data_IF_759617209241
#
_entry.id   IF_759617209241
#
_cell.length_a   1.000
_cell.length_b   1.000
_cell.length_c   1.000
_cell.angle_alpha   90.00
_cell.angle_beta   90.00
_cell.angle_gamma   90.00
#
_symmetry.space_group_name_H-M   'P 1'
#
loop_
_entity.id
_entity.type
_entity.pdbx_description
1 polymer ?
#
# COMPACT_ATOMS: atom_id res chain seq x y z
N UNK A 1 27.99 2.32 -1.10
CA UNK A 1 27.27 0.96 -1.82
C UNK A 1 27.73 -0.41 -1.46
N UNK A 2 28.32 -1.03 -2.03
CA UNK A 2 28.91 -2.32 -1.78
C UNK A 2 28.71 -3.15 0.03
N UNK A 3 29.32 -2.22 1.08
CA UNK A 3 29.27 -2.31 1.97
C UNK A 3 27.89 -2.51 3.00
N UNK A 4 26.57 -1.48 2.33
CA UNK A 4 25.47 -1.72 2.95
C UNK A 4 24.78 -3.00 1.87
N UNK A 5 25.18 -3.21 0.61
CA UNK A 5 24.36 -4.31 0.41
C UNK A 5 25.00 -5.96 1.35
N UNK A 6 26.16 -5.78 1.54
CA UNK A 6 26.46 -6.94 2.48
C UNK A 6 26.18 -7.11 3.85
N UNK A 7 26.08 -5.67 4.52
CA UNK A 7 25.51 -5.53 5.71
C UNK A 7 23.86 -5.70 5.89
N UNK A 8 23.24 -5.40 4.79
CA UNK A 8 21.64 -6.08 4.29
C UNK A 8 21.45 -7.56 3.79
N UNK A 9 22.71 -8.26 3.60
CA UNK A 9 22.54 -9.64 3.14
C UNK A 9 23.23 -10.22 4.38
N UNK A 10 24.15 -9.90 5.20
CA UNK A 10 24.54 -10.26 6.74
C UNK A 10 23.52 -10.41 7.47
N UNK A 11 22.82 -9.31 8.10
CA UNK A 11 21.50 -8.90 8.63
C UNK A 11 20.23 -9.75 8.46
N UNK A 12 19.97 -10.19 6.89
CA UNK A 12 19.52 -11.05 6.54
C UNK A 12 19.39 -12.78 6.81
N UNK A 13 20.55 -13.12 6.74
CA UNK A 13 21.41 -14.40 6.78
C UNK A 13 21.23 -14.29 8.45
N UNK A 14 21.50 -13.73 9.08
CA UNK A 14 21.28 -13.85 10.96
C UNK A 14 19.85 -13.60 11.37
N UNK A 15 18.77 -13.04 10.90
CA UNK A 15 17.88 -13.01 11.45
C UNK A 15 16.67 -14.76 11.24
N UNK A 16 17.73 -15.59 10.03
CA UNK A 16 16.59 -16.48 9.41
C UNK A 16 17.39 -18.09 10.85
N UNK A 17 18.50 -17.35 11.25
CA UNK A 17 19.67 -18.74 12.22
C UNK A 17 18.55 -18.67 13.30
N UNK A 18 18.11 -17.30 13.84
CA UNK A 18 17.50 -17.10 15.36
C UNK A 18 16.54 -17.71 15.34
N UNK A 19 14.99 -18.34 14.15
CA UNK A 19 13.87 -18.49 14.62
C UNK A 19 14.04 -20.44 14.80
N UNK A 20 15.04 -20.83 15.30
CA UNK A 20 14.49 -22.61 15.39
C UNK A 20 15.00 -22.50 16.68
N UNK A 21 14.59 -22.28 17.57
CA UNK A 21 14.58 -22.86 19.64
C UNK A 21 12.98 -22.47 20.19
N UNK A 22 12.47 -22.92 19.61
CA UNK A 22 10.99 -23.25 20.29
C UNK A 22 10.23 -24.53 20.78
N UNK A 23 11.11 -24.94 21.63
CA UNK A 23 10.49 -25.98 23.00
C UNK A 23 8.98 -26.30 22.94
N UNK A 24 8.63 -27.55 22.37
CA UNK A 24 7.25 -27.42 22.81
C UNK A 24 7.04 -28.17 24.15
N UNK A 25 6.75 -27.65 25.21
CA UNK A 25 6.28 -28.30 26.26
C UNK A 25 5.01 -28.80 26.27
N UNK A 26 4.25 -30.11 26.04
CA UNK A 26 3.62 -30.28 26.40
C UNK A 26 3.50 -30.91 28.30
N UNK A 27 2.58 -30.92 29.09
CA UNK A 27 2.39 -31.06 29.83
C UNK A 27 0.97 -31.76 30.68
N UNK A 28 0.87 -32.90 30.45
CA UNK A 28 -0.55 -33.58 30.99
C UNK A 28 0.29 -35.02 32.14
N UNK A 29 0.65 -34.65 33.48
CA UNK A 29 -0.10 -35.97 34.05
C UNK A 29 -0.08 -37.35 33.73
N UNK A 30 1.11 -37.88 34.87
CA UNK A 30 0.84 -38.73 35.74
C UNK A 30 2.28 -39.14 36.76
N UNK A 31 2.24 -39.23 37.77
CA UNK A 31 3.00 -39.84 38.97
C UNK A 31 3.57 -41.10 38.45
N UNK A 32 4.97 -41.73 38.93
CA UNK A 32 4.71 -42.52 39.77
C UNK A 32 6.79 -43.02 39.90
N UNK A 33 7.16 -43.17 40.85
CA UNK A 33 8.82 -43.51 41.50
C UNK A 33 9.36 -44.52 40.75
N UNK A 34 10.78 -44.76 40.62
CA UNK A 34 11.95 -45.12 41.67
C UNK A 34 13.45 -44.81 40.92
N UNK A 35 13.89 -45.15 41.89
CA UNK A 35 15.46 -44.80 42.47
C UNK A 35 16.71 -45.38 41.47
N UNK A 36 17.42 -45.17 40.99
CA UNK A 36 19.00 -45.67 41.20
C UNK A 36 20.55 -44.94 40.78
N UNK A 37 21.08 -44.96 41.39
CA UNK A 37 22.17 -44.31 41.35
C UNK A 37 23.42 -44.87 39.92
N UNK A 38 24.41 -44.21 39.88
CA UNK A 38 26.09 -44.36 39.35
C UNK A 38 26.52 -43.86 38.30
N UNK A 39 27.46 -43.08 38.33
CA UNK A 39 28.81 -43.13 38.68
C UNK A 39 29.66 -43.67 37.45
N UNK A 40 30.91 -42.58 36.92
CA UNK A 40 31.84 -42.55 36.23
C UNK A 40 31.81 -42.66 34.72
N UNK A 41 32.29 -41.36 34.19
CA UNK A 41 33.85 -41.14 34.06
C UNK A 41 34.38 -41.94 32.87
N UNK A 42 34.68 -40.87 31.23
CA UNK A 42 35.47 -41.55 30.44
C UNK A 42 35.34 -40.32 29.28
N UNK A 43 36.08 -39.85 28.76
CA UNK A 43 36.83 -39.32 27.96
C UNK A 43 36.60 -40.14 26.48
N UNK A 44 36.02 -39.37 25.66
CA UNK A 44 36.47 -40.07 23.93
C UNK A 44 36.38 -39.09 22.85
N UNK A 45 37.43 -38.50 22.57
CA UNK A 45 37.64 -37.41 21.42
C UNK A 45 37.10 -38.46 19.82
N UNK A 46 35.86 -37.60 19.67
CA UNK A 46 36.02 -38.68 17.80
C UNK A 46 35.56 -37.34 16.44
N UNK A 47 36.25 -37.74 15.36
CA UNK A 47 36.01 -36.12 14.72
C UNK A 47 34.98 -36.31 13.94
N UNK A 48 34.30 -35.30 14.07
CA UNK A 48 32.84 -35.07 13.42
C UNK A 48 33.31 -34.46 12.09
N UNK A 49 32.97 -35.20 10.84
CA UNK A 49 32.91 -34.73 9.42
C UNK A 49 31.84 -33.95 9.52
N UNK A 50 32.19 -32.72 9.18
CA UNK A 50 31.19 -31.23 8.57
C UNK A 50 30.57 -31.38 7.71
N UNK A 51 29.57 -32.35 7.14
CA UNK A 51 28.67 -32.36 5.58
C UNK A 51 27.89 -31.39 5.88
N UNK A 52 28.48 -30.34 4.90
CA UNK A 52 27.21 -29.20 4.86
C UNK A 52 26.43 -29.53 4.44
N UNK A 53 25.20 -29.91 4.84
CA UNK A 53 23.55 -30.62 3.86
C UNK A 53 22.37 -29.08 3.66
N UNK A 54 23.18 -28.54 2.99
CA UNK A 54 22.57 -27.39 1.88
C UNK A 54 20.80 -27.32 1.99
N UNK A 55 20.20 -27.22 3.74
CA UNK A 55 18.41 -27.27 3.46
C UNK A 55 18.14 -26.48 2.39
N UNK A 56 17.61 -27.01 1.65
CA UNK A 56 16.41 -25.77 0.78
C UNK A 56 15.91 -25.28 1.68
N UNK A 57 16.15 -23.79 1.42
CA UNK A 57 14.73 -23.13 2.18
C UNK A 57 13.66 -22.80 1.04
N UNK A 58 12.91 -23.31 1.60
CA UNK A 58 11.58 -23.58 1.17
C UNK A 58 10.61 -22.58 1.20
N UNK A 59 10.85 -21.31 0.60
CA UNK A 59 9.77 -19.81 0.87
C UNK A 59 8.55 -20.11 0.93
N UNK A 60 7.99 -19.89 1.69
CA UNK A 60 6.72 -20.33 2.73
C UNK A 60 6.00 -18.93 1.83
N UNK A 61 5.22 -19.46 0.69
CA UNK A 61 4.14 -18.30 0.19
C UNK A 61 2.93 -18.08 1.04
N UNK A 62 3.10 -17.21 1.70
CA UNK A 62 1.73 -16.76 2.53
C UNK A 62 0.85 -16.40 1.69
N UNK A 63 -0.44 -16.94 1.63
CA UNK A 63 -1.29 -16.92 1.26
C UNK A 63 -2.17 -16.05 1.94
N UNK A 64 -2.12 -14.53 1.66
CA UNK A 64 -3.14 -13.56 2.70
C UNK A 64 -4.47 -13.84 1.92
N UNK A 65 -5.32 -14.60 3.00
CA UNK A 65 -7.13 -14.87 2.96
C UNK A 65 -7.27 -13.00 3.01
N UNK A 66 -8.03 -12.78 2.17
CA UNK A 66 -8.92 -10.89 2.37
C UNK A 66 -9.72 -11.51 3.15
N UNK A 67 -9.97 -10.55 4.47
CA UNK A 67 -11.16 -10.23 5.00
C UNK A 67 -12.40 -9.20 4.12
N UNK A 68 -13.36 -10.07 4.27
CA UNK A 68 -14.76 -9.35 3.39
C UNK A 68 -15.20 -9.10 4.63
N UNK A 69 -15.51 -7.72 4.82
CA UNK A 69 -16.39 -7.43 5.77
C UNK A 69 -17.00 -6.03 5.22
N UNK A 70 -19.06 -6.59 5.63
CA UNK A 70 -19.62 -5.50 5.23
C UNK A 70 -19.95 -4.45 5.77
N UNK A 71 -20.28 -3.41 5.38
CA UNK A 71 -20.58 -2.04 5.36
C UNK A 71 -21.87 -1.88 5.14
N UNK A 72 -22.76 -2.43 5.39
CA UNK A 72 -24.22 -1.86 4.63
C UNK A 72 -25.19 -0.63 5.33
N UNK A 73 -24.38 0.11 6.09
CA UNK A 73 -24.68 1.39 6.48
C UNK A 73 -23.73 2.29 6.49
N UNK A 74 -24.12 3.90 5.66
CA UNK A 74 -23.77 5.12 6.08
C UNK A 74 -22.70 5.22 7.22
N UNK A 75 -21.28 5.05 7.44
CA UNK A 75 -20.70 5.76 8.50
C UNK A 75 -21.05 6.93 8.53
N UNK A 76 -21.10 7.40 9.70
CA UNK A 76 -21.06 9.23 9.67
C UNK A 76 -19.60 9.34 10.75
N UNK A 77 -18.67 9.99 10.20
CA UNK A 77 -17.60 10.06 11.16
C UNK A 77 -17.96 11.54 11.97
N UNK A 78 -17.20 11.45 13.08
CA UNK A 78 -17.24 12.98 13.90
C UNK A 78 -16.83 14.14 12.63
N UNK A 79 -17.40 15.89 12.76
CA UNK A 79 -16.96 16.81 12.23
C UNK A 79 -15.24 16.62 11.96
N UNK A 80 -14.49 16.42 13.07
CA UNK A 80 -13.37 16.37 13.25
C UNK A 80 -12.47 15.18 11.95
N UNK A 81 -13.13 14.73 11.34
CA UNK A 81 -12.65 13.93 10.46
C UNK A 81 -12.72 14.52 9.16
N UNK A 82 -13.80 15.12 8.67
CA UNK A 82 -14.07 16.02 7.62
C UNK A 82 -12.90 17.57 7.40
N UNK A 83 -12.47 17.83 8.82
CA UNK A 83 -11.64 18.95 8.76
C UNK A 83 -10.45 18.64 8.30
N UNK A 84 -10.22 17.20 7.72
CA UNK A 84 -8.93 17.22 7.29
C UNK A 84 -7.83 17.11 8.50
N UNK A 85 -7.91 16.16 9.37
CA UNK A 85 -6.72 15.71 10.21
C UNK A 85 -5.49 15.42 9.40
N UNK A 86 -4.52 15.81 9.26
CA UNK A 86 -3.77 15.79 8.39
C UNK A 86 -2.32 14.90 9.71
N UNK A 87 -1.66 14.19 9.04
CA UNK A 87 -0.96 13.15 9.52
C UNK A 87 0.27 12.89 8.55
N UNK A 88 1.78 13.60 9.00
CA UNK A 88 3.12 13.10 8.20
C UNK A 88 3.58 12.03 8.96
N UNK A 89 3.93 11.05 7.79
CA UNK A 89 4.26 9.55 8.48
C UNK A 89 6.45 9.70 7.96
N UNK A 90 6.95 9.12 8.64
CA UNK A 90 8.14 9.43 8.67
C UNK A 90 8.53 8.35 7.22
N UNK A 91 7.96 7.52 6.83
CA UNK A 91 8.34 6.26 5.92
C UNK A 91 6.67 6.47 4.82
N UNK A 92 6.60 6.30 3.74
CA UNK A 92 8.38 6.03 2.51
C UNK A 92 8.85 7.79 2.21
N UNK A 93 8.51 9.08 3.03
CA UNK A 93 9.00 10.27 2.34
C UNK A 93 8.33 11.36 3.00
N UNK A 94 7.57 11.12 4.33
CA UNK A 94 7.36 12.51 4.86
C UNK A 94 6.31 12.93 4.26
N UNK A 95 5.35 11.79 3.45
CA UNK A 95 4.10 12.09 3.06
C UNK A 95 2.51 12.85 4.07
N UNK A 96 2.00 13.79 3.34
CA UNK A 96 0.81 14.23 4.34
C UNK A 96 0.00 13.39 3.62
N UNK A 97 -1.02 12.63 4.85
CA UNK A 97 -2.28 11.76 5.27
C UNK A 97 -3.03 12.47 5.85
N UNK A 98 -4.19 11.84 4.74
CA UNK A 98 -5.91 12.79 5.65
C UNK A 98 -6.15 11.21 6.67
N UNK A 99 -6.21 11.58 7.83
CA UNK A 99 -6.70 10.65 8.83
C UNK A 99 -5.98 9.54 8.73
N UNK A 100 -4.74 9.37 8.24
CA UNK A 100 -4.14 8.08 8.67
C UNK A 100 -4.69 7.13 9.14
N UNK A 101 -5.38 6.16 8.77
CA UNK A 101 -6.05 4.63 10.08
C UNK A 101 -4.90 4.27 11.05
N UNK A 102 -3.54 4.47 10.92
CA UNK A 102 -2.40 3.99 12.10
C UNK A 102 -1.41 4.71 11.87
N UNK A 103 -1.25 6.05 12.04
CA UNK A 103 -0.05 6.96 12.13
C UNK A 103 1.23 6.40 12.12
N UNK A 104 0.60 5.15 14.09
CA UNK A 104 2.38 5.23 14.38
C UNK A 104 2.01 3.34 14.82
N UNK A 105 2.73 2.57 14.89
CA UNK A 105 2.31 1.49 15.20
C UNK A 105 1.70 0.87 16.48
N UNK A 106 0.85 0.25 16.06
CA UNK A 106 -0.21 0.47 17.61
C UNK A 106 -1.17 0.89 17.73
N UNK A 107 -1.21 2.75 17.51
CA UNK A 107 -2.30 3.69 17.24
C UNK A 107 -3.28 3.59 16.16
N UNK A 108 -4.32 3.16 16.31
CA UNK A 108 -5.07 3.51 15.25
C UNK A 108 -6.19 4.65 15.59
N UNK A 109 -6.26 5.53 14.77
CA UNK A 109 -7.49 6.50 14.22
C UNK A 109 -8.86 5.90 14.33
N UNK A 110 -9.44 4.90 15.47
CA UNK A 110 -10.89 4.35 15.32
C UNK A 110 -12.20 5.48 14.61
N UNK A 111 -12.05 6.83 14.83
CA UNK A 111 -13.34 7.73 14.85
C UNK A 111 -13.75 8.10 13.86
N UNK A 112 -12.57 8.25 12.65
CA UNK A 112 -12.86 8.30 11.25
C UNK A 112 -13.03 7.02 10.46
N UNK A 113 -13.19 6.19 10.61
CA UNK A 113 -13.48 5.39 9.99
C UNK A 113 -14.23 4.40 10.71
N UNK A 114 -15.47 3.28 9.68
CA UNK A 114 -16.14 2.19 10.28
C UNK A 114 -15.14 0.95 11.53
N UNK A 115 -15.69 0.82 12.29
CA UNK A 115 -14.74 -0.16 13.63
C UNK A 115 -14.94 -1.51 12.34
N UNK A 116 -15.53 -1.64 11.61
CA UNK A 116 -15.19 -3.16 10.52
C UNK A 116 -14.07 -2.83 9.97
N UNK A 117 -14.21 -1.61 9.06
CA UNK A 117 -12.93 -1.56 8.37
C UNK A 117 -11.30 -1.52 9.22
N UNK A 118 -11.62 -0.04 10.31
CA UNK A 118 -10.36 0.05 11.21
C UNK A 118 -9.67 -1.83 11.85
N UNK A 119 -10.97 -2.37 12.19
CA UNK A 119 -11.00 -3.83 12.92
C UNK A 119 -9.88 -4.60 11.83
N UNK A 120 -10.03 -4.58 10.50
CA UNK A 120 -9.18 -5.34 9.87
C UNK A 120 -7.57 -5.06 8.80
N UNK A 121 -7.92 -3.43 8.90
CA UNK A 121 -6.58 -2.64 8.39
C UNK A 121 -5.59 -3.20 9.84
N UNK A 122 -4.36 -3.21 8.77
CA UNK A 122 -3.17 -3.69 9.16
C UNK A 122 -2.28 -3.10 8.16
N UNK A 123 -1.56 -2.25 9.05
CA UNK A 123 -0.35 -1.33 8.73
C UNK A 123 1.00 -2.40 8.82
N UNK A 124 1.98 -2.66 7.48
CA UNK A 124 3.05 -3.30 7.51
C UNK A 124 3.98 -2.38 7.84
N UNK A 125 4.51 -2.46 9.07
CA UNK A 125 5.47 -1.46 9.69
C UNK A 125 7.22 -1.66 9.15
N UNK A 126 7.43 -0.85 8.39
CA UNK A 126 8.52 -0.50 7.67
C UNK A 126 8.07 -0.20 6.31
N UNK A 127 6.87 -1.10 5.49
CA UNK A 127 6.75 -0.97 4.10
C UNK A 127 5.78 0.34 4.03
N UNK A 128 5.69 1.09 2.92
CA UNK A 128 4.96 1.84 2.72
C UNK A 128 3.37 1.17 2.25
N UNK A 129 2.97 0.27 2.22
CA UNK A 129 2.00 -0.58 2.01
C UNK A 129 1.25 -1.12 3.36
N UNK A 130 -0.41 -0.79 3.15
CA UNK A 130 -1.36 -1.08 4.61
C UNK A 130 -1.94 -2.12 3.55
N UNK A 131 -2.87 -3.29 4.46
CA UNK A 131 -3.69 -4.16 4.24
C UNK A 131 -5.33 -3.93 4.61
N UNK A 132 -5.89 -3.08 3.72
CA UNK A 132 -7.43 -2.49 3.73
C UNK A 132 -8.17 -3.98 3.19
N UNK A 133 -9.20 -3.55 4.25
CA UNK A 133 -9.74 -4.72 4.45
C UNK A 133 -11.01 -4.97 2.61
N UNK A 134 -11.42 -5.64 2.10
CA UNK A 134 -12.62 -5.42 0.84
C UNK A 134 -13.75 -5.49 1.78
N UNK A 135 -14.28 -4.33 1.30
CA UNK A 135 -15.82 -4.08 1.80
C UNK A 135 -17.12 -4.27 0.99
N UNK A 136 -17.81 -5.51 1.55
CA UNK A 136 -19.20 -6.01 0.53
C UNK A 136 -19.72 -6.23 1.77
N UNK A 137 -21.26 -5.96 1.24
CA UNK A 137 -21.67 -4.59 0.31
C UNK A 137 -20.94 -3.04 1.41
N UNK A 138 -20.63 -2.30 0.49
CA UNK A 138 -20.14 -0.82 0.27
C UNK A 138 -20.87 0.18 -0.02
N UNK A 139 -20.99 0.98 0.75
CA UNK A 139 -21.85 2.26 0.85
C UNK A 139 -20.65 3.47 1.63
N UNK A 140 -20.28 4.35 0.19
CA UNK A 140 -19.23 5.42 1.00
C UNK A 140 -19.58 6.13 2.40
N UNK A 141 -18.68 6.31 3.13
CA UNK A 141 -18.57 6.62 4.36
C UNK A 141 -19.56 8.29 3.88
N UNK A 142 -19.93 8.90 4.96
CA UNK A 142 -20.34 10.52 5.16
C UNK A 142 -19.04 11.21 5.05
N UNK A 143 -19.19 12.64 4.21
CA UNK A 143 -18.31 13.11 3.73
C UNK A 143 -17.02 12.44 2.84
N UNK A 144 -17.44 11.12 2.15
CA UNK A 144 -17.02 10.65 1.34
C UNK A 144 -17.68 10.01 -0.45
N UNK A 145 -16.82 10.46 -1.34
CA UNK A 145 -17.63 10.23 -2.79
C UNK A 145 -17.35 9.22 -3.20
N UNK A 146 -18.23 8.54 -4.05
CA UNK A 146 -17.59 6.93 -5.16
C UNK A 146 -17.05 7.90 -6.38
N UNK A 147 -15.60 7.80 -6.47
CA UNK A 147 -14.64 8.91 -6.64
C UNK A 147 -14.38 7.61 -8.06
N UNK A 148 -14.82 6.15 -8.07
CA UNK A 148 -14.78 5.85 -9.28
C UNK A 148 -15.53 4.32 -9.17
N UNK A 149 -16.39 4.08 -9.98
CA UNK A 149 -17.62 2.91 -10.12
C UNK A 149 -16.66 1.76 -11.45
N UNK A 150 -17.02 0.45 -11.70
CA UNK A 150 -16.67 -0.61 -12.43
C UNK A 150 -17.67 -1.14 -12.66
N UNK A 151 -18.08 -2.20 -13.90
CA UNK A 151 -18.85 -2.85 -14.25
C UNK A 151 -19.41 -3.72 -13.20
N UNK A 152 -18.49 -4.43 -12.89
CA UNK A 152 -18.48 -5.54 -11.68
C UNK A 152 -19.32 -5.15 -10.26
N UNK A 153 -19.83 -3.59 -10.57
CA UNK A 153 -20.52 -3.45 -9.02
C UNK A 153 -19.23 -2.71 -8.25
N UNK A 154 -17.87 -2.64 -8.27
CA UNK A 154 -16.97 -2.84 -7.58
C UNK A 154 -16.64 -1.06 -7.90
N UNK A 155 -16.39 -0.37 -6.51
CA UNK A 155 -16.43 1.02 -6.05
C UNK A 155 -15.20 1.13 -5.55
N UNK A 156 -14.36 2.57 -5.30
CA UNK A 156 -13.36 3.05 -4.67
C UNK A 156 -14.35 4.79 -4.09
N UNK A 157 -14.46 4.63 -2.84
CA UNK A 157 -14.05 5.84 -2.34
C UNK A 157 -13.35 6.67 -1.85
N UNK A 158 -13.51 7.92 -2.00
CA UNK A 158 -12.63 8.82 -1.58
C UNK A 158 -13.07 9.52 -0.66
N UNK A 159 -12.35 10.29 0.24
CA UNK A 159 -12.97 11.46 1.12
C UNK A 159 -13.44 12.85 -0.22
N UNK A 160 -14.52 13.53 0.22
CA UNK A 160 -14.74 14.89 -0.59
C UNK A 160 -13.60 15.64 -1.25
N UNK A 161 -13.50 15.52 -2.65
CA UNK A 161 -12.37 16.59 -2.70
C UNK A 161 -11.24 15.98 -2.87
N UNK A 162 -11.02 14.54 -2.80
CA UNK A 162 -10.00 14.03 -3.81
C UNK A 162 -10.20 13.52 -4.94
N UNK A 163 -9.57 12.93 -5.71
CA UNK A 163 -8.99 12.08 -6.49
C UNK A 163 -8.46 10.81 -6.34
N UNK A 164 -9.08 10.14 -7.20
CA UNK A 164 -8.56 8.65 -6.67
C UNK A 164 -7.36 8.82 -8.40
N UNK A 165 -6.29 8.18 -7.34
CA UNK A 165 -5.22 7.80 -8.76
C UNK A 165 -5.04 5.91 -8.52
N UNK A 166 -5.44 5.11 -9.28
CA UNK A 166 -5.82 4.25 -9.11
C UNK A 166 -4.06 3.46 -8.93
N UNK A 167 -4.29 2.37 -8.77
CA UNK A 167 -2.41 1.31 -8.37
C UNK A 167 -2.03 1.75 -9.92
N UNK A 168 -0.59 1.64 -9.91
CA UNK A 168 0.26 1.64 -11.27
C UNK A 168 0.00 0.45 -11.98
N UNK A 169 0.22 -1.10 -11.15
CA UNK A 169 0.07 -2.53 -10.50
C UNK A 169 -1.30 -2.99 -10.04
N UNK A 170 -1.97 -3.77 -10.38
CA UNK A 170 -3.25 -4.34 -10.03
C UNK A 170 -2.33 -5.56 -9.15
N UNK A 171 -2.37 -5.94 -8.17
CA UNK A 171 -2.04 -6.79 -8.14
C UNK A 171 -3.36 -7.90 -7.45
N UNK A 172 -4.53 -7.40 -7.51
CA UNK A 172 -5.39 -8.51 -7.34
C UNK A 172 -6.57 -8.04 -8.66
N UNK A 173 -7.17 -8.60 -9.21
CA UNK A 173 -7.77 -8.03 -10.63
C UNK A 173 -9.09 -7.96 -9.94
N UNK A 174 -9.72 -8.33 -9.44
CA UNK A 174 -11.29 -8.39 -8.62
C UNK A 174 -11.21 -7.25 -8.25
N UNK A 175 -10.33 -6.70 -7.57
CA UNK A 175 -10.42 -4.97 -7.15
C UNK A 175 -9.21 -3.95 -7.02
N UNK A 176 -9.45 -3.45 -8.65
CA UNK A 176 -8.41 -2.71 -9.33
C UNK A 176 -8.51 -1.18 -8.34
N UNK A 177 -8.80 -1.44 -7.43
CA UNK A 177 -8.72 -0.21 -6.59
C UNK A 177 -7.42 -0.35 -5.16
N UNK A 178 -7.61 -1.41 -5.18
CA UNK A 178 -6.78 -2.25 -4.20
C UNK A 178 -5.27 -1.77 -4.24
N UNK A 179 -4.27 -0.77 -3.53
CA UNK A 179 -2.88 -0.18 -3.10
C UNK A 179 -3.13 0.86 -4.08
N UNK A 180 -4.55 1.52 -4.71
CA UNK A 180 -4.57 3.06 -4.67
C UNK A 180 -4.80 4.07 -3.89
N UNK A 181 -4.37 5.16 -4.39
CA UNK A 181 -4.54 6.25 -3.73
C UNK A 181 -5.59 7.89 -3.44
N UNK A 182 -5.94 8.00 -2.77
CA UNK A 182 -6.61 9.06 -2.45
C UNK A 182 -5.91 10.43 -2.81
N UNK A 183 -6.34 11.65 -2.99
CA UNK A 183 -5.18 12.41 -3.09
C UNK A 183 -5.85 14.11 -3.33
N UNK A 184 -5.30 15.46 -2.74
CA UNK A 184 -5.80 16.81 -3.39
C UNK A 184 -4.90 17.14 -2.85
N UNK A 185 -4.63 18.09 -4.04
CA UNK A 185 -2.87 19.16 -4.47
C UNK A 185 -3.41 20.23 -3.23
N UNK A 186 -2.57 20.89 -2.49
CA UNK A 186 -2.31 22.21 -1.84
C UNK A 186 -2.26 23.04 -3.02
N UNK A 187 -3.18 24.38 -2.58
CA UNK A 187 -2.12 25.68 -3.16
C UNK A 187 -0.79 26.15 -2.74
N UNK A 188 -0.36 26.56 -3.53
CA UNK A 188 1.06 27.29 -2.90
C UNK A 188 0.79 28.49 -2.34
N UNK A 189 1.18 28.69 -1.00
CA UNK A 189 1.23 29.12 0.49
C UNK A 189 0.32 28.69 0.83
N UNK A 190 -0.17 27.73 1.23
CA UNK A 190 -1.77 27.05 1.72
C UNK A 190 -1.08 27.01 3.31
N UNK A 191 -1.37 27.11 4.45
CA UNK A 191 -1.59 26.22 5.43
C UNK A 191 -2.38 25.71 5.91
N UNK A 192 -1.82 24.25 6.55
CA UNK A 192 -2.56 23.64 7.24
C UNK A 192 -1.37 22.90 8.71
N UNK A 193 -2.81 22.43 9.18
CA UNK A 193 -1.65 22.09 10.48
C UNK A 193 -1.87 20.38 10.42
N UNK A 194 -0.69 19.93 10.58
CA UNK A 194 -0.18 18.83 10.37
C UNK A 194 0.35 18.35 11.63
N UNK A 195 0.30 16.92 12.02
CA UNK A 195 0.47 16.31 13.19
C UNK A 195 1.93 15.24 12.45
N UNK A 196 2.98 15.52 13.27
CA UNK A 196 3.94 14.89 12.72
C UNK A 196 4.46 13.10 13.22
N UNK A 197 4.27 12.10 12.60
CA UNK A 197 4.38 10.93 13.42
C UNK A 197 6.03 10.09 13.09
N UNK A 198 6.82 9.98 14.27
CA UNK A 198 7.40 9.14 13.80
C UNK A 198 7.51 7.33 13.68
N UNK A 199 7.99 6.23 13.70
CA UNK A 199 7.67 4.67 14.11
C UNK A 199 6.54 4.23 15.26
N UNK A 200 6.84 5.27 16.01
CA UNK A 200 6.68 5.26 17.41
C UNK A 200 5.63 5.89 18.37
N UNK A 201 5.92 6.99 17.78
CA UNK A 201 5.13 8.29 18.65
C UNK A 201 4.58 9.41 17.76
N UNK A 202 3.55 9.78 18.29
CA UNK A 202 3.39 11.64 17.88
C UNK A 202 4.52 12.28 18.12
N UNK A 203 5.40 13.01 16.96
CA UNK A 203 6.25 13.63 17.52
C UNK A 203 6.33 15.02 17.96
N UNK A 204 5.30 15.76 16.64
CA UNK A 204 4.70 17.39 16.75
C UNK A 204 3.92 17.49 16.49
N UNK A 205 2.85 18.80 16.70
CA UNK A 205 1.91 19.21 15.85
C UNK A 205 2.22 20.71 15.03
N UNK A 206 2.37 20.83 13.77
CA UNK A 206 3.09 21.92 13.28
C UNK A 206 1.85 22.75 12.26
N UNK A 207 2.11 23.97 12.29
CA UNK A 207 1.72 24.65 11.14
C UNK A 207 2.47 24.24 10.18
N UNK A 208 2.10 23.99 9.03
CA UNK A 208 2.90 23.15 7.67
C UNK A 208 2.88 24.27 6.59
N UNK A 209 3.21 24.93 5.56
CA UNK A 209 2.90 26.05 4.36
C UNK A 209 3.35 24.92 3.16
N UNK A 210 2.30 24.90 2.42
CA UNK A 210 2.76 24.01 1.03
C UNK A 210 3.56 25.21 0.22
N UNK A 211 4.82 24.88 -0.11
CA UNK A 211 5.98 25.20 -1.07
C UNK A 211 5.43 25.63 -2.05
N UNK A 212 4.61 24.43 -2.89
CA UNK A 212 4.45 24.13 -4.39
C UNK A 212 2.58 24.02 -4.48
N UNK A 213 2.27 23.91 -5.31
CA UNK A 213 0.88 23.45 -5.63
C UNK A 213 1.16 22.02 -5.97
N UNK A 214 1.97 21.38 -6.01
CA UNK A 214 2.66 20.16 -6.56
C UNK A 214 2.63 19.29 -5.31
N UNK A 215 2.57 19.97 -3.95
CA UNK A 215 2.56 19.16 -2.82
C UNK A 215 0.96 19.10 -2.77
N UNK A 216 1.02 17.83 -1.95
CA UNK A 216 -0.38 16.46 -1.98
C UNK A 216 -1.02 16.16 -0.59
N UNK A 217 -1.96 16.26 -0.48
CA UNK A 217 -2.41 15.41 0.63
C UNK A 217 -2.90 14.14 0.18
N UNK A 218 -2.44 13.04 0.73
CA UNK A 218 -2.90 11.30 0.38
C UNK A 218 -3.92 10.87 1.28
N UNK A 219 -4.70 10.05 1.06
CA UNK A 219 -5.57 8.87 1.91
C UNK A 219 -6.12 8.14 1.35
N UNK A 220 -6.25 7.12 2.18
CA UNK A 220 -6.44 5.53 2.13
C UNK A 220 -7.83 5.49 1.08
N UNK A 221 -7.86 4.65 0.33
CA UNK A 221 -8.88 4.00 -0.69
C UNK A 221 -9.67 3.28 -0.11
N UNK A 222 -11.11 3.56 0.32
CA UNK A 222 -12.51 2.57 1.04
C UNK A 222 -12.89 1.74 -0.25
N UNK A 223 -12.67 0.50 -0.85
CA UNK A 223 -12.37 0.06 -1.69
C UNK A 223 -13.64 -1.29 -1.51
N UNK A 224 -14.50 -1.89 -2.22
CA UNK A 224 -15.42 -2.84 -1.87
C UNK A 224 -16.83 -2.86 -2.93
N UNK A 225 -17.82 -3.64 -3.05
CA UNK A 225 -18.49 -3.97 -3.78
C UNK A 225 -20.19 -3.20 -3.44
N UNK A 226 -20.42 -2.35 -4.10
CA UNK A 226 -21.56 -1.42 -3.97
C UNK A 226 -22.99 -2.15 -3.71
N UNK A 227 -23.94 -1.93 -2.59
CA UNK A 227 -24.91 -2.41 -2.09
C UNK A 227 -26.27 -2.32 -3.35
N UNK A 228 -26.47 -1.67 -3.98
CA UNK A 228 -27.49 -1.20 -5.01
C UNK A 228 -27.56 -1.71 -6.01
N UNK A 229 -26.15 -2.20 -6.28
CA UNK A 229 -25.70 -3.20 -7.83
C UNK A 229 -25.72 -4.29 -7.54
N UNK A 230 -25.33 -4.73 -6.48
CA UNK A 230 -25.36 -6.40 -6.37
C UNK A 230 -27.59 -6.56 -5.98
N UNK A 231 -28.29 -5.77 -5.66
CA UNK A 231 -29.48 -6.02 -6.32
C UNK A 231 -29.99 -5.70 -7.31
N UNK A 232 -29.26 -5.36 -8.31
CA UNK A 232 -29.76 -5.39 -9.52
C UNK A 232 -29.21 -6.24 -10.36
N UNK A 233 -28.18 -7.23 -10.23
CA UNK A 233 -27.40 -8.03 -10.38
C UNK A 233 -28.23 -9.28 -10.52
N UNK A 234 -28.82 -9.30 -9.32
CA UNK A 234 -29.81 -10.79 -8.62
C UNK A 234 -30.74 -10.75 -9.23
N UNK A 235 -31.58 -9.16 -9.79
CA UNK A 235 -32.60 -9.15 -10.56
C UNK A 235 -33.11 -9.72 -11.62
N UNK A 236 -32.17 -9.62 -12.46
CA UNK A 236 -31.75 -10.33 -14.01
C UNK A 236 -31.78 -11.81 -14.18
N UNK A 237 -32.11 -12.60 -13.30
CA UNK A 237 -32.11 -14.08 -13.11
C UNK A 237 -33.54 -14.49 -12.75
N UNK A 238 -34.37 -14.10 -12.68
CA UNK A 238 -35.47 -14.38 -12.60
C UNK A 238 -37.05 -14.42 -13.24
N UNK A 239 -36.79 -13.41 -14.28
CA UNK A 239 -38.01 -12.92 -15.13
C UNK A 239 -37.60 -13.52 -16.38
N UNK A 240 -38.10 -15.06 -16.64
CA UNK A 240 -38.38 -15.89 -18.17
C UNK A 240 -38.90 -17.43 -17.24
N UNK A 241 -39.47 -17.26 -16.75
CA UNK A 241 -40.63 -18.67 -16.65
C UNK A 241 -41.70 -18.07 -16.28
N UNK A 242 -42.81 -17.81 -17.82
CA UNK A 242 -44.00 -17.57 -17.58
C UNK A 242 -44.78 -19.23 -18.59
N UNK A 243 -45.15 -19.73 -17.57
CA UNK A 243 -46.07 -21.22 -18.31
C UNK A 243 -46.83 -20.95 -18.78
N UNK A 244 -46.94 -21.68 -20.19
CA UNK A 244 -47.79 -21.77 -20.97
C UNK A 244 -47.42 -23.26 -20.86
N UNK A 245 -49.02 -24.33 -20.48
CA UNK A 245 -48.75 -25.35 -20.23
C UNK A 245 -49.71 -26.22 -21.84
N UNK A 246 -49.04 -26.93 -22.47
CA UNK A 246 -49.43 -28.22 -23.04
C UNK A 246 -48.68 -29.03 -23.15
N UNK A 247 -49.35 -29.82 -22.52
CA UNK A 247 -49.30 -31.43 -22.54
C UNK A 247 -48.91 -31.87 -24.19
N UNK A 248 -47.79 -32.39 -24.56
CA UNK A 248 -47.48 -33.61 -25.29
C UNK A 248 -46.05 -34.47 -24.97
N UNK A 249 -45.40 -35.65 -24.34
CA UNK A 249 -45.20 -36.99 -24.64
C UNK A 249 -43.50 -36.50 -25.01
N UNK A 250 -42.87 -37.26 -24.25
CA UNK A 250 -41.60 -38.49 -23.99
C UNK A 250 -41.31 -38.07 -25.58
N UNK A 251 -39.96 -37.88 -25.95
CA UNK A 251 -39.07 -39.25 -25.23
C UNK A 251 -37.52 -38.65 -24.87
N UNK A 252 -36.89 -39.28 -23.72
CA UNK A 252 -35.50 -39.35 -23.04
C UNK A 252 -34.60 -39.03 -24.43
N UNK A 253 -33.51 -37.91 -23.94
CA UNK A 253 -32.26 -37.97 -24.45
C UNK A 253 -31.30 -37.83 -22.84
N UNK A 254 -30.47 -38.30 -23.37
CA UNK A 254 -28.91 -38.52 -23.34
C UNK A 254 -28.26 -37.46 -21.44
N UNK A 255 -27.78 -37.60 -20.22
CA UNK A 255 -26.78 -37.37 -19.39
C UNK A 255 -25.80 -36.44 -20.31
N UNK A 256 -25.64 -34.71 -20.27
CA UNK A 256 -24.18 -34.13 -20.35
C UNK A 256 -23.13 -34.24 -19.63
N UNK A 257 -22.38 -35.09 -19.45
CA UNK A 257 -21.36 -35.32 -18.83
C UNK A 257 -20.41 -33.69 -18.93
N UNK A 258 -20.49 -33.39 -17.92
CA UNK A 258 -19.52 -31.69 -17.77
C UNK A 258 -17.84 -32.80 -17.72
N UNK A 259 -17.08 -32.25 -18.72
CA UNK A 259 -15.75 -32.53 -18.49
C UNK A 259 -14.73 -31.60 -18.53
N UNK A 260 -14.32 -32.37 -16.58
CA UNK A 260 -13.35 -30.86 -15.89
C UNK A 260 -12.28 -31.34 -16.88
N UNK A 261 -11.53 -30.44 -17.39
CA UNK A 261 -9.91 -30.73 -18.03
C UNK A 261 -8.95 -31.07 -16.85
N UNK A 262 -8.92 -31.63 -16.15
CA UNK A 262 -7.81 -32.35 -15.51
C UNK A 262 -6.49 -32.06 -15.95
N UNK A 263 -5.76 -31.02 -16.09
CA UNK A 263 -4.38 -31.12 -16.69
C UNK A 263 -3.78 -32.62 -16.28
N UNK A 264 -2.84 -33.24 -17.27
CA UNK A 264 -2.59 -34.46 -17.14
C UNK A 264 -1.62 -33.75 -16.13
N UNK A 265 -0.96 -34.82 -15.42
CA UNK A 265 0.30 -34.75 -14.31
C UNK A 265 1.33 -34.59 -14.64
N UNK A 266 1.66 -35.03 -16.06
CA UNK A 266 2.48 -35.07 -16.73
C UNK A 266 3.27 -33.78 -17.60
N UNK A 267 1.86 -33.16 -17.60
CA UNK A 267 2.19 -31.41 -18.19
C UNK A 267 2.80 -30.42 -17.29
N UNK A 268 2.34 -30.42 -15.84
CA UNK A 268 2.84 -29.80 -14.32
C UNK A 268 4.35 -30.79 -14.33
N UNK A 269 4.56 -32.06 -14.42
CA UNK A 269 6.29 -32.09 -14.53
C UNK A 269 6.70 -31.15 -15.13
N UNK A 270 6.87 -30.95 -17.07
CA UNK A 270 7.05 -30.55 -17.32
C UNK A 270 7.51 -29.45 -17.04
N UNK A 271 7.29 -28.44 -16.81
CA UNK A 271 7.01 -27.25 -16.24
C UNK A 271 8.25 -26.71 -15.29
N UNK A 272 8.03 -27.41 -14.36
CA UNK A 272 8.85 -27.69 -12.66
C UNK A 272 10.26 -28.33 -13.57
N UNK A 273 10.48 -28.69 -14.30
CA UNK A 273 12.12 -29.45 -14.92
C UNK A 273 12.64 -28.37 -15.32
N UNK A 274 11.63 -27.35 -16.18
CA UNK A 274 12.53 -26.61 -16.95
C UNK A 274 12.54 -25.21 -16.14
N UNK A 275 11.80 -24.68 -15.17
CA UNK A 275 12.04 -23.68 -14.48
C UNK A 275 13.69 -24.17 -13.60
N UNK A 276 13.61 -24.89 -13.30
CA UNK A 276 15.10 -25.83 -12.15
C UNK A 276 16.10 -25.50 -13.45
N UNK A 277 16.23 -25.76 -14.44
CA UNK A 277 16.86 -25.82 -15.77
C UNK A 277 17.36 -24.26 -15.85
N UNK A 278 16.28 -23.59 -16.31
CA UNK A 278 16.67 -22.28 -16.78
C UNK A 278 16.77 -21.29 -15.91
N UNK A 279 16.56 -22.03 -14.36
CA UNK A 279 17.32 -20.33 -13.31
C UNK A 279 18.27 -20.73 -13.44
N UNK A 280 19.03 -22.49 -13.15
CA UNK A 280 20.67 -22.59 -13.12
C UNK A 280 20.96 -22.11 -14.07
N UNK A 281 20.67 -22.09 -15.86
CA UNK A 281 21.44 -21.03 -16.83
C UNK A 281 21.51 -19.87 -16.48
N UNK A 282 20.40 -19.27 -15.99
CA UNK A 282 20.31 -17.32 -15.82
C UNK A 282 21.77 -17.09 -14.99
N UNK A 283 21.31 -18.07 -13.51
CA UNK A 283 22.34 -17.74 -12.32
C UNK A 283 23.79 -17.57 -12.94
N UNK A 284 24.03 -18.97 -13.96
CA UNK A 284 25.47 -19.05 -14.21
C UNK A 284 26.35 -18.22 -15.52
N UNK A 285 24.99 -17.42 -16.04
CA UNK A 285 25.50 -16.38 -17.07
C UNK A 285 25.79 -15.31 -16.23
N UNK A 286 24.62 -14.96 -15.67
CA UNK A 286 25.13 -13.67 -15.01
C UNK A 286 26.59 -13.61 -13.82
N UNK A 287 26.72 -15.09 -12.85
CA UNK A 287 28.05 -15.22 -12.72
C UNK A 287 29.08 -15.18 -13.68
N UNK A 288 29.23 -15.64 -14.73
CA UNK A 288 30.35 -15.62 -15.58
C UNK A 288 30.49 -13.97 -16.38
N UNK A 289 29.04 -13.21 -16.41
CA UNK A 289 29.14 -12.03 -16.54
C UNK A 289 30.11 -10.94 -15.37
N UNK A 290 29.47 -11.08 -14.31
CA UNK A 290 30.22 -10.48 -13.13
C UNK A 290 31.85 -10.86 -12.88
N UNK A 291 32.16 -12.12 -13.14
CA UNK A 291 33.79 -12.58 -13.06
C UNK A 291 34.40 -11.69 -14.10
N UNK A 292 33.76 -11.72 -15.64
CA UNK A 292 34.31 -11.43 -16.33
C UNK A 292 34.31 -10.05 -16.28
N UNK A 293 33.85 -9.14 -15.59
CA UNK A 293 33.57 -7.63 -15.42
C UNK A 293 34.89 -7.10 -14.60
N UNK A 294 35.30 -7.85 -13.26
CA UNK A 294 35.95 -7.73 -12.46
C UNK A 294 37.60 -8.04 -12.86
N UNK A 295 37.69 -7.93 -13.97
CA UNK A 295 39.10 -8.33 -14.88
C UNK A 295 39.56 -7.06 -15.51
N UNK A 296 38.67 -5.92 -15.67
CA UNK A 296 39.02 -4.93 -16.69
C UNK A 296 38.77 -3.66 -15.91
N UNK A 297 38.86 -3.76 -14.20
CA UNK A 297 39.10 -1.91 -13.42
C UNK A 297 40.70 -1.93 -13.86
N UNK A 298 41.12 -1.00 -15.00
CA UNK A 298 42.39 -0.13 -15.19
C UNK A 298 42.44 0.69 -13.50
N UNK A 299 44.03 -0.03 -12.84
CA UNK A 299 44.51 1.03 -12.19
C UNK A 299 44.01 2.37 -12.53
N UNK A 300 43.27 3.10 -12.17
CA UNK A 300 43.54 4.78 -12.11
C UNK A 300 44.48 5.26 -11.18
N UNK A 301 45.67 4.92 -11.29
CA UNK A 301 47.00 5.93 -10.81
C UNK A 301 46.38 7.24 -10.34
N UNK A 302 46.25 7.78 -8.62
CA UNK A 302 45.40 8.47 -8.30
C UNK A 302 46.56 9.73 -8.33
N UNK A 303 45.90 10.76 -9.01
CA UNK A 303 46.32 12.28 -8.84
C UNK A 303 45.66 12.94 -8.13
N UNK A 304 46.37 12.84 -6.58
CA UNK A 304 45.84 14.21 -5.13
C UNK A 304 46.56 15.06 -6.09
N UNK A 305 45.09 16.06 -6.07
CA UNK A 305 44.95 17.29 -6.46
C UNK A 305 44.97 17.75 -4.54
N UNK A 306 45.85 18.58 -4.31
CA UNK A 306 45.73 19.49 -2.97
C UNK A 306 45.60 20.67 -3.34
N UNK A 307 44.67 20.96 -2.21
CA UNK A 307 43.72 22.38 -2.60
C UNK A 307 43.64 23.14 -1.20
N UNK A 308 44.50 23.48 -0.40
CA UNK A 308 44.97 23.99 1.12
C UNK A 308 44.01 25.48 0.77
N UNK A 309 43.44 25.58 1.83
CA UNK A 309 42.75 27.53 1.50
C UNK A 309 41.75 27.61 2.50
N UNK A 310 42.52 27.82 4.02
CA UNK A 310 41.22 28.66 5.01
C UNK A 310 40.83 29.72 4.23
N UNK A 311 39.85 30.08 5.14
CA UNK A 311 39.29 31.68 5.65
C UNK A 311 39.53 32.33 6.78
N UNK A 312 39.27 33.69 7.39
CA UNK A 312 40.18 34.14 8.59
C UNK A 312 39.12 33.70 9.51
N UNK A 313 39.36 33.86 10.84
CA UNK A 313 39.05 33.42 12.28
C UNK A 313 39.01 35.38 12.41
N UNK A 314 37.34 36.12 12.28
CA UNK A 314 37.25 36.70 13.17
C UNK A 314 36.91 36.95 14.67
N UNK A 315 38.26 37.58 15.30
CA UNK A 315 38.27 37.86 16.92
C UNK A 315 37.39 38.99 16.98
N UNK A 316 36.45 38.35 17.98
CA UNK A 316 35.33 39.10 18.74
C UNK A 316 35.87 39.35 20.43
N UNK A 317 36.62 40.17 20.82
CA UNK A 317 36.70 40.34 21.98
C UNK A 317 35.40 40.85 22.92
N UNK A 318 35.43 40.42 24.01
CA UNK A 318 35.17 41.69 25.61
C UNK A 318 33.81 41.74 25.78
N UNK A 319 33.02 40.90 26.86
CA UNK A 319 32.60 41.14 28.02
C UNK A 319 32.17 40.61 29.05
N UNK A 320 33.28 40.82 30.05
CA UNK A 320 32.98 40.41 31.48
C UNK A 320 31.86 40.92 31.56
N UNK A 321 30.53 40.56 32.65
CA UNK A 321 29.68 40.77 33.31
C UNK A 321 29.70 39.89 34.60
N UNK A 322 29.81 40.12 35.73
CA UNK A 322 30.02 39.45 36.92
C UNK A 322 28.52 38.76 37.69
N UNK A 323 28.46 37.66 38.17
CA UNK A 323 28.02 36.24 38.86
C UNK A 323 27.21 37.79 39.49
N UNK A 324 25.60 37.44 39.82
CA UNK A 324 24.83 36.77 41.00
C UNK A 324 24.18 36.18 41.26
N UNK A 325 24.74 34.93 41.98
CA UNK A 325 23.18 34.04 42.48
C UNK A 325 22.21 34.26 43.18
N UNK A 326 20.97 33.28 42.62
CA UNK A 326 20.38 32.93 43.76
C UNK A 326 19.14 31.65 43.05
N UNK A 327 18.82 30.34 43.80
CA UNK A 327 18.48 29.17 42.68
C UNK A 327 17.32 29.84 43.14
N UNK A 328 16.45 29.56 42.29
CA UNK A 328 14.41 29.41 41.51
C UNK A 328 14.38 28.40 40.91
N UNK A 329 14.03 26.93 41.76
CA UNK A 329 13.31 25.74 40.55
C UNK A 329 12.66 26.69 39.45
N UNK A 330 13.15 26.08 38.06
CA UNK A 330 11.97 26.08 37.03
C UNK A 330 12.65 25.17 36.21
N UNK A 331 11.97 24.28 35.49
CA UNK A 331 12.12 22.95 34.64
C UNK A 331 11.81 23.72 33.50
N UNK A 332 13.25 23.87 32.68
CA UNK A 332 13.48 24.16 31.56
C UNK A 332 13.12 23.40 30.36
N UNK A 333 11.42 22.99 29.78
CA UNK A 333 11.58 22.18 28.82
C UNK A 333 12.58 22.67 27.37
N UNK A 334 13.54 21.74 26.97
CA UNK A 334 14.48 22.13 25.95
C UNK A 334 13.43 21.90 25.21
N UNK A 335 13.73 23.18 24.53
CA UNK A 335 13.17 23.10 22.77
C UNK A 335 13.70 22.16 22.22
N UNK A 336 12.96 21.47 21.37
CA UNK A 336 13.34 20.71 20.25
C UNK A 336 13.96 21.43 19.08
N UNK A 337 14.74 20.66 18.89
CA UNK A 337 16.41 21.46 17.58
C UNK A 337 15.32 21.36 16.55
N UNK A 338 14.88 22.09 16.07
CA UNK A 338 14.17 22.16 14.34
C UNK A 338 14.87 22.19 13.15
N UNK A 339 14.75 20.08 12.78
CA UNK A 339 15.25 20.09 11.92
C UNK A 339 14.45 21.58 10.47
N UNK A 340 14.78 22.17 10.35
CA UNK A 340 14.36 23.32 9.06
C UNK A 340 14.95 22.78 7.96
N UNK A 341 14.69 20.77 7.30
CA UNK A 341 15.34 20.43 6.63
C UNK A 341 14.27 21.20 5.11
N UNK A 342 14.45 22.29 4.58
CA UNK A 342 14.30 22.13 3.08
C UNK A 342 14.10 20.64 2.64
N UNK A 343 12.94 20.25 2.45
CA UNK A 343 12.39 19.10 1.63
C UNK A 343 13.52 18.95 0.32
N UNK A 344 14.31 18.26 -0.20
CA UNK A 344 15.19 18.13 -1.09
C UNK A 344 13.94 17.94 -2.42
N UNK A 345 13.66 18.86 -3.39
CA UNK A 345 12.41 18.73 -4.79
C UNK A 345 12.57 17.29 -5.01
N UNK A 346 11.77 16.87 -5.20
CA UNK A 346 11.06 15.40 -5.68
C UNK A 346 11.69 15.63 -7.02
N UNK A 347 12.65 14.91 -7.20
CA UNK A 347 13.09 14.59 -8.43
C UNK A 347 12.34 13.61 -9.57
N UNK A 348 11.35 14.03 -9.95
CA UNK A 348 10.23 13.23 -11.28
C UNK A 348 11.32 12.51 -11.41
N UNK A 349 10.95 11.39 -11.75
CA UNK A 349 11.12 10.12 -12.78
C UNK A 349 11.04 10.51 -13.81
N UNK A 350 11.87 10.04 -14.75
CA UNK A 350 11.50 10.31 -16.05
C UNK A 350 10.51 9.65 -16.73
N UNK A 351 9.72 10.88 -16.98
CA UNK A 351 8.31 10.42 -17.91
C UNK A 351 9.02 9.64 -19.50
N UNK A 352 8.15 8.12 -20.07
CA UNK A 352 8.46 8.13 -21.17
C UNK A 352 8.04 9.08 -21.73
N UNK A 353 8.89 9.04 -23.26
CA UNK A 353 8.02 9.96 -24.08
C UNK A 353 7.69 9.60 -25.21
N UNK A 354 6.61 10.41 -24.42
CA UNK A 354 4.71 10.77 -25.37
C UNK A 354 5.29 10.62 -26.93
N UNK A 355 4.99 9.65 -27.36
CA UNK A 355 5.45 9.80 -28.81
C UNK A 355 4.23 10.32 -29.61
N UNK A 356 4.58 11.63 -29.82
CA UNK A 356 3.16 12.50 -30.37
C UNK A 356 3.01 12.39 -32.14
N UNK A 357 2.98 11.59 -32.73
CA UNK A 357 2.69 11.81 -34.42
C UNK A 357 1.25 10.63 -34.08
N UNK A 358 0.44 10.28 -33.65
CA UNK A 358 -0.87 9.54 -33.73
C UNK A 358 -1.80 10.45 -33.57
N UNK A 359 -2.07 11.58 -33.79
CA UNK A 359 -3.26 11.88 -34.08
C UNK A 359 -3.53 12.75 -35.33
N UNK A 360 -3.40 12.55 -36.53
CA UNK A 360 -4.28 13.19 -37.47
C UNK A 360 -5.77 12.79 -37.88
N UNK A 361 -6.08 13.51 -37.82
CA UNK A 361 -7.93 13.07 -38.50
C UNK A 361 -9.37 13.40 -37.36
N UNK A 362 -9.19 14.76 -37.49
CA UNK A 362 -11.10 15.27 -37.27
C UNK A 362 -10.74 16.79 -37.71
N UNK A 363 -11.44 16.75 -39.04
CA UNK A 363 -11.53 18.28 -39.62
C UNK A 363 -12.33 19.23 -39.04
N UNK A 364 -12.14 20.51 -39.12
CA UNK A 364 -12.67 21.77 -38.09
C UNK A 364 -14.25 21.99 -38.88
N UNK A 365 -15.11 22.12 -37.92
CA UNK A 365 -16.38 22.99 -38.55
C UNK A 365 -16.35 24.38 -37.70
N UNK A 366 -16.82 25.38 -38.63
CA UNK A 366 -16.81 26.38 -39.02
C UNK A 366 -17.73 26.93 -37.86
N UNK A 367 -17.64 27.98 -37.00
CA UNK A 367 -18.70 28.85 -36.26
C UNK A 367 -19.20 30.16 -36.84
N UNK A 368 -21.00 30.04 -36.98
CA UNK A 368 -21.40 31.11 -37.23
C UNK A 368 -23.02 30.81 -36.15
N UNK A 369 -23.64 32.01 -35.59
CA UNK A 369 -24.60 32.28 -35.08
C UNK A 369 -25.33 32.54 -34.18
N UNK A 370 -24.77 34.06 -33.76
CA UNK A 370 -25.79 34.61 -33.18
C UNK A 370 -26.86 34.60 -32.42
N UNK A 371 -26.98 34.54 -31.15
CA UNK A 371 -27.89 35.92 -29.87
C UNK A 371 -29.40 36.27 -30.24
N UNK A 372 -30.74 35.71 -29.83
CA UNK A 372 -31.80 36.06 -29.81
C UNK A 372 -31.97 35.30 -28.05
N UNK A 373 -32.57 36.12 -27.51
CA UNK A 373 -33.65 36.47 -26.80
C UNK A 373 -35.46 36.49 -26.83
N UNK A 374 -34.93 35.76 -25.22
CA UNK A 374 -36.28 36.12 -24.87
C UNK A 374 -37.16 34.51 -24.15
N UNK A 375 -36.95 34.78 -22.91
CA UNK A 375 -37.46 33.96 -21.62
C UNK A 375 -38.21 34.55 -21.40
N UNK A 376 -39.94 34.66 -21.64
CA UNK A 376 -41.22 35.02 -20.91
C UNK A 376 -42.10 33.96 -21.05
N UNK A 377 -42.68 33.25 -20.32
CA UNK A 377 -44.39 32.70 -20.57
C UNK A 377 -45.12 31.78 -20.91
N UNK A 378 -45.18 30.48 -20.44
CA UNK A 378 -46.88 30.13 -20.27
C UNK A 378 -46.55 28.59 -19.77
N UNK A 379 -46.51 28.10 -18.45
CA UNK A 379 -47.91 28.00 -18.16
C UNK A 379 -48.75 26.69 -19.06
N UNK A 380 -49.00 25.74 -18.78
CA UNK A 380 -49.96 24.94 -18.65
C UNK A 380 -51.02 24.14 -19.71
N UNK A 381 -51.20 23.08 -19.75
CA UNK A 381 -52.47 22.24 -20.41
C UNK A 381 -51.83 21.00 -21.19
N UNK A 382 -51.97 19.87 -20.27
CA UNK A 382 -53.47 19.00 -20.66
C UNK A 382 -53.72 18.74 -21.91
N UNK A 383 -53.63 17.65 -22.58
CA UNK A 383 -54.33 16.69 -22.46
C UNK A 383 -54.50 16.03 -24.22
N UNK A 384 -54.84 14.92 -23.66
CA UNK A 384 -55.76 13.94 -24.80
C UNK A 384 -54.82 13.52 -26.04
N UNK A 385 -54.76 12.05 -26.64
CA UNK A 385 -55.16 11.67 -28.15
C UNK A 385 -53.83 10.94 -28.44
N UNK A 386 -53.87 9.49 -27.94
CA UNK A 386 -53.71 8.55 -29.01
C UNK A 386 -55.07 7.78 -29.32
N UNK A 387 -54.71 7.96 -30.78
CA UNK A 387 -55.52 7.05 -31.94
C UNK A 387 -54.67 6.60 -32.98
N UNK A 388 -54.58 5.43 -32.92
CA UNK A 388 -53.90 4.68 -34.14
C UNK A 388 -53.96 5.15 -35.50
N UNK A 389 -53.19 4.86 -36.53
CA UNK A 389 -53.03 4.34 -37.41
C UNK A 389 -51.67 3.21 -37.86
#
# INVERSE_FOLDING_TARGET
>A
MRHQALLLLLALVGKIAAKETSTVTSSDEATHTDETTNTDDATNTDDTESSTVTAAVTQSVLIVTIAVVPLTTTFKPPASCTQGRLSQLASPGYEIWINEPEPAYGEKVTDCYPSQYIGRYTSLANESSSIAPLMSPLVCPEGWVTAKQWTNAYIACCASGYNLAPPSVTSDSDRPAYGGTCYSNFKSGQTATVTAYDNENVTATVKWIASSSADQAYGHVIDGFALDLLATATSTTTSSETASETASETPSQAASTEDSSSITGGAIAGIVIGCLLGVGAAAFAAFWFYRRRRRQQPQQTGHIGELDGDPPIQEFEGSNVTATSSPTASSTVSKPTFYTGTMPPYRGGDEPPIDRDSYSGISPLTPEAKVLKDSRLMHAELDAGWKGY
#
